data_IF_536273454368
#
_entry.id   IF_536273454368
#
_cell.length_a   1.000
_cell.length_b   1.000
_cell.length_c   1.000
_cell.angle_alpha   90.00
_cell.angle_beta   90.00
_cell.angle_gamma   90.00
#
_symmetry.space_group_name_H-M   'P 1'
#
loop_
_entity.id
_entity.type
_entity.pdbx_description
1 polymer ?
#
# COMPACT_ATOMS: atom_id res chain seq x y z
N UNK A 1 26.98 26.23 -7.47
CA UNK A 1 26.48 27.02 -7.59
C UNK A 1 25.00 26.61 -6.66
N UNK A 2 24.61 27.07 -5.01
CA UNK A 2 23.44 26.41 -4.12
C UNK A 2 22.14 26.40 -4.82
N UNK A 3 21.71 25.94 -5.24
CA UNK A 3 19.82 26.33 -5.95
C UNK A 3 18.93 26.80 -4.65
N UNK A 4 18.75 28.35 -5.04
CA UNK A 4 18.11 29.14 -4.44
C UNK A 4 16.93 27.94 -3.55
N UNK A 5 16.84 28.50 -2.53
CA UNK A 5 15.88 28.26 -1.48
C UNK A 5 14.26 28.06 -2.04
N UNK A 6 14.21 29.35 -2.46
CA UNK A 6 13.05 29.53 -3.20
C UNK A 6 12.37 28.47 -4.57
N UNK A 7 13.18 27.67 -4.87
CA UNK A 7 13.41 26.53 -5.99
C UNK A 7 13.26 25.02 -5.56
N UNK A 8 12.84 24.60 -4.65
CA UNK A 8 12.02 23.90 -4.19
C UNK A 8 11.17 23.17 -4.53
N UNK A 9 11.00 22.04 -5.38
CA UNK A 9 9.86 21.57 -5.57
C UNK A 9 9.81 20.10 -4.35
N UNK A 10 8.40 20.06 -4.31
CA UNK A 10 7.68 18.98 -3.60
C UNK A 10 6.45 17.73 -4.59
N UNK A 11 6.54 17.13 -4.37
CA UNK A 11 5.75 16.16 -4.34
C UNK A 11 4.23 16.51 -4.35
N UNK A 12 3.28 16.34 -5.01
CA UNK A 12 1.53 17.07 -4.65
C UNK A 12 0.94 15.65 -5.63
N UNK A 13 0.11 15.25 -4.72
CA UNK A 13 -0.44 14.06 -5.42
C UNK A 13 -1.85 14.68 -5.51
N UNK A 14 -2.78 14.29 -6.13
CA UNK A 14 -4.25 14.52 -6.89
C UNK A 14 -5.14 13.43 -7.39
N UNK A 15 -6.19 13.43 -7.98
CA UNK A 15 -7.21 12.46 -8.43
C UNK A 15 -7.86 13.54 -9.20
N UNK A 16 -8.24 12.98 -10.81
CA UNK A 16 -9.36 13.66 -12.04
C UNK A 16 -10.18 12.28 -12.30
N UNK A 17 -11.75 12.95 -12.19
CA UNK A 17 -12.38 11.88 -12.50
C UNK A 17 -13.25 12.75 -13.64
N UNK A 18 -13.30 12.31 -15.30
CA UNK A 18 -13.11 12.87 -16.00
C UNK A 18 -14.02 11.89 -16.72
N UNK A 19 -15.55 11.31 -16.25
CA UNK A 19 -16.60 10.15 -16.93
C UNK A 19 -16.20 10.99 -18.78
N UNK A 20 -16.10 10.19 -19.75
CA UNK A 20 -16.27 10.15 -21.27
C UNK A 20 -14.66 11.01 -21.54
N UNK A 21 -13.61 11.45 -21.14
CA UNK A 21 -12.29 11.58 -21.45
C UNK A 21 -11.20 11.19 -21.32
N UNK A 22 -10.08 10.75 -22.41
CA UNK A 22 -9.49 9.73 -21.96
C UNK A 22 -8.29 9.95 -21.75
N UNK A 23 -7.49 9.42 -21.31
CA UNK A 23 -6.12 9.97 -20.73
C UNK A 23 -4.95 10.14 -21.56
N UNK A 24 -5.21 10.15 -22.79
CA UNK A 24 -4.74 10.77 -23.80
C UNK A 24 -4.99 12.34 -23.83
N UNK A 25 -6.34 12.06 -23.79
CA UNK A 25 -6.81 13.54 -23.71
C UNK A 25 -6.08 14.55 -22.52
N UNK A 26 -6.56 13.90 -21.26
CA UNK A 26 -5.67 15.02 -19.95
C UNK A 26 -4.44 14.56 -20.33
N UNK A 27 -3.36 14.07 -20.94
CA UNK A 27 -2.30 14.02 -21.02
C UNK A 27 -2.02 15.27 -22.63
N UNK A 28 -2.45 15.56 -23.09
CA UNK A 28 -2.53 16.65 -24.16
C UNK A 28 -2.77 18.28 -23.60
N UNK A 29 -3.91 17.92 -22.62
CA UNK A 29 -3.98 19.33 -21.93
C UNK A 29 -3.17 19.73 -21.14
N UNK A 30 -2.12 18.90 -20.06
CA UNK A 30 -1.23 18.90 -19.57
C UNK A 30 -0.24 19.59 -20.46
N UNK A 31 0.22 18.89 -21.31
CA UNK A 31 1.08 19.18 -22.83
C UNK A 31 0.99 20.63 -23.18
N UNK A 32 -0.25 21.08 -23.06
CA UNK A 32 -0.59 22.14 -23.85
C UNK A 32 -0.60 23.39 -22.73
N UNK A 33 -0.89 23.33 -21.53
CA UNK A 33 -0.09 24.46 -20.43
C UNK A 33 0.85 24.20 -20.30
N UNK A 34 1.91 23.19 -20.76
CA UNK A 34 2.97 23.37 -19.94
C UNK A 34 3.91 22.58 -18.90
N UNK A 35 2.85 22.12 -18.22
CA UNK A 35 2.57 21.10 -16.95
C UNK A 35 3.26 19.78 -17.04
N UNK A 36 4.64 19.72 -16.10
CA UNK A 36 4.86 18.81 -15.99
C UNK A 36 3.99 17.54 -14.88
N UNK A 37 3.97 16.51 -15.48
CA UNK A 37 2.88 15.75 -14.53
C UNK A 37 3.06 14.18 -15.03
N UNK A 38 3.12 13.51 -13.78
CA UNK A 38 2.91 11.86 -14.26
C UNK A 38 1.29 11.90 -14.14
N UNK A 39 0.48 10.84 -14.80
CA UNK A 39 -0.51 10.12 -15.13
C UNK A 39 -0.51 9.22 -14.93
N UNK A 40 -1.06 8.47 -14.10
CA UNK A 40 -1.66 7.03 -13.89
C UNK A 40 -3.06 6.76 -13.84
N UNK A 41 -3.79 5.36 -14.47
CA UNK A 41 -4.29 4.85 -14.20
C UNK A 41 -4.82 3.36 -14.42
N UNK A 42 -5.70 2.59 -14.39
CA UNK A 42 -6.02 1.19 -14.68
C UNK A 42 -6.75 1.56 -15.64
N UNK A 43 -6.64 0.45 -16.76
CA UNK A 43 -7.56 0.13 -18.05
C UNK A 43 -8.65 -0.03 -18.12
N UNK A 44 -9.18 -0.75 -17.11
CA UNK A 44 -10.49 -0.71 -16.83
C UNK A 44 -11.05 -0.04 -16.39
N UNK A 45 -10.73 1.21 -15.63
CA UNK A 45 -11.16 2.50 -15.20
C UNK A 45 -10.66 4.17 -15.94
N UNK A 46 -10.42 4.10 -17.16
CA UNK A 46 -9.71 4.79 -17.75
C UNK A 46 -10.29 6.29 -17.43
N UNK A 47 -11.20 6.39 -16.67
CA UNK A 47 -11.71 8.10 -16.51
C UNK A 47 -11.02 8.17 -15.10
N UNK A 48 -10.92 7.22 -13.93
CA UNK A 48 -10.16 8.03 -13.07
C UNK A 48 -8.62 8.06 -13.05
N UNK A 49 -7.76 9.00 -13.20
CA UNK A 49 -6.64 9.33 -12.88
C UNK A 49 -6.09 9.72 -11.98
N UNK A 50 -4.69 9.08 -11.12
CA UNK A 50 -4.13 9.56 -10.59
C UNK A 50 -3.28 10.61 -10.91
N UNK A 51 -2.85 11.96 -10.37
CA UNK A 51 -1.96 12.84 -10.89
C UNK A 51 -0.74 12.75 -9.79
N UNK A 52 0.46 12.83 -10.39
CA UNK A 52 1.52 13.76 -9.47
C UNK A 52 2.28 14.72 -10.05
N UNK A 53 2.13 15.55 -9.58
CA UNK A 53 2.75 17.00 -9.99
C UNK A 53 4.19 17.52 -9.32
N UNK A 54 4.73 18.15 -10.28
CA UNK A 54 5.66 19.05 -8.97
C UNK A 54 5.06 20.53 -8.13
N UNK A 55 5.15 20.79 -7.41
CA UNK A 55 4.98 22.31 -6.96
C UNK A 55 5.74 23.00 -5.62
N UNK A 56 6.20 24.59 -6.05
CA UNK A 56 6.93 24.94 -5.21
C UNK A 56 6.59 25.39 -4.00
N UNK A 57 6.62 26.07 -3.39
CA UNK A 57 6.30 26.60 -1.57
C UNK A 57 5.47 27.72 -1.87
N UNK A 58 5.26 28.10 -2.42
CA UNK A 58 3.78 29.03 -2.95
C UNK A 58 2.36 28.01 -3.81
N UNK A 59 2.60 26.85 -4.19
CA UNK A 59 1.80 26.14 -4.57
C UNK A 59 1.14 26.47 -6.10
N UNK A 60 2.41 26.99 -6.58
CA UNK A 60 2.24 26.71 -8.32
C UNK A 60 3.37 25.65 -9.32
N UNK A 61 2.17 24.98 -9.65
CA UNK A 61 3.03 24.24 -11.10
C UNK A 61 3.81 23.89 -11.24
N UNK A 62 5.13 22.87 -11.71
CA UNK A 62 6.15 22.91 -12.31
C UNK A 62 5.79 23.17 -13.43
N UNK A 63 6.52 24.14 -14.72
CA UNK A 63 5.73 24.34 -16.41
C UNK A 63 7.33 24.46 -16.56
N UNK A 64 7.53 23.65 -17.81
CA UNK A 64 8.56 23.78 -18.81
C UNK A 64 8.53 24.84 -19.73
N UNK A 65 9.66 26.09 -19.94
CA UNK A 65 9.68 26.97 -21.03
C UNK A 65 9.73 26.33 -22.05
N UNK A 66 9.24 26.80 -23.17
CA UNK A 66 9.65 26.51 -24.52
C UNK A 66 10.87 26.07 -24.98
N UNK A 67 11.84 26.92 -24.44
CA UNK A 67 13.53 26.76 -24.98
C UNK A 67 14.48 26.96 -23.67
N UNK A 68 13.87 26.28 -22.72
CA UNK A 68 14.60 25.87 -21.58
C UNK A 68 14.62 24.04 -20.82
N UNK A 69 15.24 23.65 -20.81
CA UNK A 69 15.19 22.58 -20.39
C UNK A 69 15.22 21.96 -19.24
N UNK A 70 14.78 22.63 -18.31
CA UNK A 70 14.07 22.76 -16.86
C UNK A 70 12.80 23.19 -16.52
N UNK A 71 12.49 23.46 -14.88
CA UNK A 71 11.17 23.86 -14.56
C UNK A 71 11.31 25.27 -14.27
N UNK A 72 9.77 25.55 -14.69
CA UNK A 72 9.71 27.02 -13.42
C UNK A 72 8.30 27.15 -13.01
N UNK A 73 7.90 28.22 -12.31
CA UNK A 73 6.87 28.13 -11.32
C UNK A 73 6.01 28.75 -12.34
N UNK A 74 4.42 27.76 -12.52
CA UNK A 74 3.37 28.10 -13.43
C UNK A 74 2.67 29.00 -12.88
N UNK A 75 0.85 28.43 -13.53
CA UNK A 75 0.09 29.10 -12.96
C UNK A 75 -0.35 28.13 -10.76
N UNK A 76 -0.94 28.99 -10.35
CA UNK A 76 -1.26 28.35 -8.90
C UNK A 76 -2.53 26.43 -8.66
N UNK A 77 -1.87 25.77 -8.30
CA UNK A 77 -2.66 24.67 -7.92
C UNK A 77 -3.96 25.18 -8.05
N UNK A 78 -4.85 26.06 -7.56
CA UNK A 78 -5.82 25.84 -7.68
C UNK A 78 -6.59 26.76 -9.34
N UNK A 79 -5.80 27.18 -9.87
CA UNK A 79 -5.93 27.89 -11.05
C UNK A 79 -6.42 26.82 -12.28
N UNK A 80 -5.18 25.89 -12.22
CA UNK A 80 -4.95 24.44 -12.77
C UNK A 80 -6.00 23.46 -12.28
N UNK A 81 -6.50 23.14 -11.16
CA UNK A 81 -7.96 22.02 -11.00
C UNK A 81 -9.09 22.52 -11.92
N UNK A 82 -9.02 24.57 -10.83
CA UNK A 82 -10.72 24.87 -11.66
C UNK A 82 -10.78 24.73 -13.34
N UNK A 83 -9.56 25.12 -14.02
CA UNK A 83 -9.16 25.09 -15.72
C UNK A 83 -9.26 23.60 -16.13
N UNK A 84 -8.43 21.83 -15.86
CA UNK A 84 -9.23 20.97 -15.94
C UNK A 84 -10.17 20.81 -15.49
N UNK A 85 -10.75 20.52 -14.41
CA UNK A 85 -12.44 20.28 -13.82
C UNK A 85 -13.30 20.82 -15.25
N UNK A 86 -13.41 22.54 -15.25
CA UNK A 86 -14.16 22.80 -16.33
C UNK A 86 -14.15 22.28 -18.22
N UNK A 87 -13.07 22.26 -17.98
CA UNK A 87 -12.39 21.85 -20.11
C UNK A 87 -13.27 20.24 -19.93
N UNK A 88 -12.64 19.86 -18.60
CA UNK A 88 -13.16 17.66 -19.03
C UNK A 88 -14.51 17.82 -18.63
N UNK A 89 -15.15 18.54 -17.53
CA UNK A 89 -16.43 18.61 -16.89
C UNK A 89 -15.94 17.09 -16.00
N UNK A 90 -15.20 17.71 -15.21
CA UNK A 90 -14.45 16.80 -14.17
C UNK A 90 -14.49 16.83 -12.96
N UNK A 91 -14.17 16.16 -12.16
CA UNK A 91 -14.17 16.35 -10.50
C UNK A 91 -12.72 16.10 -9.98
N UNK A 92 -11.80 17.42 -9.70
CA UNK A 92 -10.53 17.29 -9.77
C UNK A 92 -10.00 17.88 -8.51
N UNK A 93 -9.22 17.36 -7.66
CA UNK A 93 -8.38 17.03 -6.51
C UNK A 93 -7.03 17.54 -6.96
N UNK A 94 -6.53 18.16 -6.47
CA UNK A 94 -4.99 18.13 -6.49
C UNK A 94 -4.01 18.99 -4.65
N UNK A 95 -3.59 17.97 -3.92
CA UNK A 95 -3.27 18.48 -2.70
C UNK A 95 -4.45 19.26 -1.78
N UNK A 96 -4.35 20.35 -1.64
CA UNK A 96 -5.80 20.89 -0.62
C UNK A 96 -6.42 21.88 -1.86
N UNK A 97 -6.31 21.66 -2.94
CA UNK A 97 -7.36 22.15 -4.25
C UNK A 97 -8.51 20.93 -4.53
N UNK A 98 -9.92 21.49 -4.76
CA UNK A 98 -10.75 20.95 -5.65
C UNK A 98 -11.95 21.65 -6.22
N UNK A 99 -12.23 20.89 -7.28
CA UNK A 99 -13.38 21.83 -8.18
C UNK A 99 -13.90 20.16 -8.76
N UNK A 100 -15.22 20.46 -8.78
CA UNK A 100 -16.06 19.54 -9.28
C UNK A 100 -16.79 20.38 -9.87
N UNK A 101 -16.64 20.27 -11.27
CA UNK A 101 -17.30 20.70 -12.93
C UNK A 101 -18.42 19.75 -13.51
N UNK A 102 -18.86 18.06 -12.63
CA UNK A 102 -19.63 17.28 -13.13
C UNK A 102 -21.13 17.94 -12.99
N UNK A 103 -22.06 17.38 -13.79
CA UNK A 103 -23.30 17.48 -13.47
C UNK A 103 -23.55 16.69 -12.28
N UNK A 104 -24.79 17.21 -11.98
CA UNK A 104 -25.83 16.63 -10.74
C UNK A 104 -26.25 14.80 -10.70
N UNK A 105 -26.62 14.82 -12.25
CA UNK A 105 -26.98 13.28 -12.54
C UNK A 105 -26.18 12.82 -12.99
N UNK A 106 -24.75 12.97 -13.36
CA UNK A 106 -23.67 12.31 -14.11
C UNK A 106 -23.35 10.47 -13.19
N UNK A 107 -23.88 9.65 -13.52
CA UNK A 107 -23.39 8.12 -13.30
C UNK A 107 -22.12 8.22 -13.77
N UNK A 108 -21.16 7.98 -12.45
CA UNK A 108 -20.08 7.36 -12.41
C UNK A 108 -19.72 5.95 -12.72
N UNK A 109 -18.97 5.68 -13.84
CA UNK A 109 -18.35 4.14 -14.13
C UNK A 109 -18.89 3.06 -13.12
N UNK A 110 -19.74 2.22 -13.03
CA UNK A 110 -19.12 1.70 -11.51
C UNK A 110 -17.85 1.22 -11.61
N UNK A 111 -16.80 1.15 -10.82
CA UNK A 111 -15.95 0.41 -10.61
C UNK A 111 -16.01 -0.99 -10.13
N UNK A 112 -15.86 -1.81 -10.80
CA UNK A 112 -16.06 -3.31 -10.71
C UNK A 112 -15.03 -3.87 -10.16
N UNK A 113 -15.70 -4.66 -9.50
CA UNK A 113 -14.85 -5.54 -7.97
C UNK A 113 -14.74 -6.76 -8.65
N UNK A 114 -14.50 -6.73 -10.34
CA UNK A 114 -14.42 -8.46 -10.58
C UNK A 114 -13.10 -9.00 -10.40
N UNK A 115 -12.32 -8.86 -9.50
CA UNK A 115 -10.98 -9.90 -9.50
C UNK A 115 -11.52 -10.19 -8.20
N UNK A 116 -12.27 -9.40 -6.78
CA UNK A 116 -12.61 -9.39 -4.99
C UNK A 116 -12.34 -10.46 -5.03
N UNK A 117 -13.44 -11.73 -5.57
CA UNK A 117 -13.68 -12.96 -4.74
C UNK A 117 -12.44 -13.72 -5.19
N UNK A 118 -11.02 -13.01 -6.15
CA UNK A 118 -10.24 -14.39 -6.62
C UNK A 118 -8.63 -13.50 -6.24
N UNK A 119 -9.05 -12.32 -5.06
CA UNK A 119 -7.84 -11.43 -4.82
C UNK A 119 -7.46 -12.19 -3.52
N UNK A 120 -6.10 -12.37 -3.86
CA UNK A 120 -5.04 -13.11 -2.48
C UNK A 120 -3.88 -12.12 -2.27
N UNK A 121 -4.32 -12.00 -0.22
CA UNK A 121 -3.52 -11.04 0.01
C UNK A 121 -2.46 -11.70 1.07
N UNK A 122 -1.28 -11.27 0.97
CA UNK A 122 0.00 -11.40 1.50
C UNK A 122 0.22 -10.44 2.73
N UNK A 123 0.25 -10.40 3.80
CA UNK A 123 0.98 -9.38 4.93
C UNK A 123 1.93 -9.98 5.88
N UNK A 124 3.50 -8.88 5.21
CA UNK A 124 4.03 -9.46 6.22
C UNK A 124 4.62 -7.76 7.24
N UNK A 125 4.64 -7.92 8.61
CA UNK A 125 4.27 -7.40 9.59
C UNK A 125 5.15 -8.19 10.64
N UNK A 126 5.98 -7.42 11.79
CA UNK A 126 6.20 -7.67 13.03
C UNK A 126 5.07 -8.07 13.57
N UNK A 127 3.70 -7.70 13.86
CA UNK A 127 2.13 -8.59 14.31
C UNK A 127 2.85 -9.57 14.97
N UNK A 128 2.41 -9.27 16.31
CA UNK A 128 2.17 -10.45 17.27
C UNK A 128 1.74 -11.44 17.04
N UNK A 129 1.77 -13.04 17.25
CA UNK A 129 1.57 -14.45 16.89
C UNK A 129 0.12 -14.27 17.84
N UNK A 130 -0.47 -13.56 19.08
CA UNK A 130 -1.29 -13.41 19.78
C UNK A 130 -2.72 -12.74 19.01
N UNK A 131 -2.71 -11.45 18.21
CA UNK A 131 -3.05 -10.54 17.70
C UNK A 131 -4.11 -11.23 16.58
N UNK A 132 -3.72 -12.62 16.03
CA UNK A 132 -4.10 -13.41 14.95
C UNK A 132 -5.75 -13.85 14.92
N UNK A 133 -5.37 -14.63 15.85
CA UNK A 133 -7.10 -15.12 15.99
C UNK A 133 -8.27 -14.33 16.22
N UNK A 134 -7.91 -12.82 17.12
CA UNK A 134 -8.61 -11.73 16.94
C UNK A 134 -8.77 -11.11 15.30
N UNK A 135 -7.78 -10.67 14.79
CA UNK A 135 -7.72 -10.20 13.35
C UNK A 135 -8.80 -11.33 12.51
N UNK A 136 -8.89 -12.58 12.69
CA UNK A 136 -9.18 -13.86 11.48
C UNK A 136 -10.86 -13.49 12.31
N UNK A 137 -11.54 -13.09 13.34
CA UNK A 137 -12.54 -13.05 13.62
C UNK A 137 -12.97 -11.64 13.25
N UNK A 138 -12.25 -10.52 13.37
CA UNK A 138 -12.96 -9.11 13.17
C UNK A 138 -13.00 -9.50 11.27
N UNK A 139 -11.99 -10.00 11.00
CA UNK A 139 -11.85 -10.18 9.39
C UNK A 139 -13.01 -10.98 8.53
N UNK A 140 -13.70 -12.10 9.85
CA UNK A 140 -14.62 -12.92 10.16
C UNK A 140 -14.28 -14.23 8.35
N UNK A 141 -12.90 -14.17 8.62
CA UNK A 141 -12.27 -15.09 7.20
C UNK A 141 -10.91 -15.67 8.29
N UNK A 142 -10.84 -17.27 7.56
CA UNK A 142 -9.53 -17.56 7.97
C UNK A 142 -8.16 -17.06 7.42
N UNK A 143 -7.02 -16.73 8.39
CA UNK A 143 -6.05 -15.97 8.13
C UNK A 143 -4.75 -17.49 8.30
N UNK A 144 -4.04 -17.86 7.71
CA UNK A 144 -2.98 -18.25 7.72
C UNK A 144 -1.73 -17.95 8.05
N UNK A 145 -1.02 -18.14 8.80
CA UNK A 145 0.74 -17.85 9.47
C UNK A 145 1.42 -17.98 9.38
N UNK A 146 2.32 -18.30 9.00
CA UNK A 146 3.72 -18.31 8.64
C UNK A 146 4.87 -17.29 9.55
N UNK A 147 5.55 -17.81 10.11
CA UNK A 147 6.83 -17.06 10.48
C UNK A 147 8.35 -17.72 9.71
N UNK A 148 8.66 -15.92 9.27
CA UNK A 148 9.81 -15.81 8.95
C UNK A 148 10.85 -14.92 9.17
N UNK A 149 11.92 -16.29 10.31
CA UNK A 149 12.71 -15.86 11.37
C UNK A 149 13.91 -14.79 10.78
N UNK A 150 14.43 -15.22 9.49
CA UNK A 150 15.31 -14.59 8.76
C UNK A 150 15.01 -13.02 8.36
N UNK A 151 13.58 -12.49 8.71
CA UNK A 151 13.16 -11.18 8.47
C UNK A 151 12.82 -10.39 9.79
N UNK A 152 12.97 -11.30 10.79
CA UNK A 152 12.03 -11.07 11.85
C UNK A 152 10.25 -10.34 11.78
N UNK A 153 9.61 -11.24 10.94
CA UNK A 153 8.09 -10.85 10.60
C UNK A 153 7.70 -12.55 10.53
N UNK A 154 6.57 -11.48 10.67
CA UNK A 154 5.17 -12.96 10.31
C UNK A 154 4.49 -12.76 9.07
N UNK A 155 3.91 -13.79 7.93
CA UNK A 155 3.45 -13.47 7.12
C UNK A 155 2.39 -14.03 7.14
N UNK A 156 1.10 -13.57 7.30
CA UNK A 156 -0.13 -13.56 7.39
C UNK A 156 -0.93 -13.69 5.87
N UNK A 157 -1.67 -14.28 5.57
CA UNK A 157 -2.18 -15.41 3.84
C UNK A 157 -3.84 -15.53 4.34
N UNK A 158 -4.45 -14.47 3.25
CA UNK A 158 -6.19 -14.74 3.01
C UNK A 158 -6.25 -14.44 1.71
N UNK A 159 -7.45 -15.10 1.34
CA UNK A 159 -8.06 -14.90 0.09
C UNK A 159 -9.76 -15.21 0.20
N UNK A 160 -9.68 -14.45 -0.91
CA UNK A 160 -11.60 -13.67 -1.17
C UNK A 160 -12.12 -12.29 -0.77
N UNK A 161 -13.41 -12.06 -0.94
CA UNK A 161 -14.21 -10.93 -1.05
C UNK A 161 -13.92 -10.41 0.66
N UNK A 162 -14.03 -9.16 0.83
CA UNK A 162 -14.29 -8.61 2.15
C UNK A 162 -13.43 -7.74 2.72
N UNK A 163 -13.14 -7.62 3.94
CA UNK A 163 -12.35 -6.43 4.98
C UNK A 163 -10.72 -7.21 4.58
N UNK A 164 -9.91 -5.95 4.49
CA UNK A 164 -8.64 -6.52 4.80
C UNK A 164 -8.33 -6.28 5.99
N UNK A 165 -7.05 -6.68 6.13
CA UNK A 165 -6.14 -7.05 7.50
C UNK A 165 -5.66 -4.64 7.86
N UNK A 166 -5.88 -4.32 8.62
CA UNK A 166 -5.74 -2.77 8.09
C UNK A 166 -6.45 -1.73 8.59
N UNK A 167 -8.08 -2.30 7.83
CA UNK A 167 -9.01 -1.73 7.73
C UNK A 167 -9.34 -1.18 9.02
N UNK A 168 -9.42 -1.21 9.96
CA UNK A 168 -9.63 -1.20 11.75
C UNK A 168 -8.85 -0.37 11.79
N UNK A 169 -7.47 0.06 11.34
CA UNK A 169 -6.45 0.34 11.69
C UNK A 169 -5.26 -0.15 11.82
N UNK A 170 -3.72 0.14 12.36
CA UNK A 170 -2.63 -0.54 12.27
C UNK A 170 -2.46 -0.34 13.75
N UNK A 171 -2.30 -1.67 14.76
CA UNK A 171 -1.31 -1.28 15.47
C UNK A 171 0.10 -1.22 15.82
N UNK A 172 0.51 -0.29 16.64
CA UNK A 172 1.97 0.17 16.34
C UNK A 172 2.88 -1.42 16.72
N UNK A 173 2.46 -2.34 17.26
CA UNK A 173 3.61 -3.47 17.02
C UNK A 173 3.28 -4.73 15.60
N UNK A 174 1.90 -3.97 14.84
CA UNK A 174 2.29 -4.59 12.90
C UNK A 174 2.42 -3.45 12.19
N UNK A 175 3.18 -2.99 12.99
CA UNK A 175 4.29 -2.05 11.94
C UNK A 175 5.12 -1.80 12.11
N UNK A 176 6.42 -1.48 11.14
CA UNK A 176 5.85 -1.34 9.71
C UNK A 176 5.33 -2.76 8.94
N UNK A 177 4.21 -2.70 8.03
CA UNK A 177 4.04 -3.37 7.69
C UNK A 177 3.78 -3.34 5.95
N UNK A 178 4.19 -4.82 5.35
CA UNK A 178 3.85 -4.52 3.70
C UNK A 178 2.52 -5.45 3.71
N UNK A 179 1.92 -4.95 2.94
CA UNK A 179 0.72 -5.72 2.38
C UNK A 179 0.78 -6.01 0.54
N UNK A 180 0.80 -7.12 0.30
CA UNK A 180 0.98 -7.44 -1.33
C UNK A 180 -0.24 -8.42 -1.30
N UNK A 181 -1.26 -8.02 -2.58
CA UNK A 181 -2.64 -8.05 -3.58
C UNK A 181 -2.16 -8.44 -4.68
N UNK A 182 -2.81 -9.42 -4.93
CA UNK A 182 -3.38 -10.11 -6.24
C UNK A 182 -4.45 -10.95 -6.55
N UNK A 183 -4.88 -10.31 -7.90
CA UNK A 183 -6.11 -10.60 -8.72
C UNK A 183 -5.91 -10.66 -9.76
N UNK A 184 -7.35 -10.55 -10.87
CA UNK A 184 -7.36 -11.25 -12.26
C UNK A 184 -6.94 -9.44 -12.72
N UNK A 185 -7.23 -8.35 -12.02
CA UNK A 185 -6.82 -7.38 -12.64
C UNK A 185 -5.59 -6.51 -12.60
N UNK A 186 -5.08 -6.74 -10.91
CA UNK A 186 -3.98 -6.15 -10.59
C UNK A 186 -3.37 -6.69 -9.55
N UNK A 187 -1.76 -7.03 -9.75
CA UNK A 187 -0.58 -6.95 -8.35
C UNK A 187 -0.29 -5.87 -8.00
N UNK A 188 -0.46 -5.68 -6.76
CA UNK A 188 0.26 -4.18 -6.34
C UNK A 188 0.93 -4.66 -4.73
N UNK A 189 1.85 -3.42 -4.25
CA UNK A 189 2.39 -3.27 -3.31
C UNK A 189 2.53 -2.20 -2.34
N UNK A 190 1.50 -2.42 -1.04
CA UNK A 190 1.76 -1.38 0.21
C UNK A 190 2.52 -1.44 0.64
N UNK A 191 3.16 -0.28 1.16
CA UNK A 191 4.18 -0.27 2.59
C UNK A 191 3.56 0.72 3.39
N UNK A 192 3.40 0.55 4.54
CA UNK A 192 2.86 0.95 5.28
C UNK A 192 4.03 1.11 6.64
N UNK A 193 4.86 1.99 7.08
CA UNK A 193 5.61 2.74 7.72
C UNK A 193 4.89 3.26 9.16
N UNK A 194 4.15 3.82 9.41
CA UNK A 194 3.69 4.71 10.36
C UNK A 194 2.01 4.50 10.63
N UNK A 195 1.04 3.73 9.72
CA UNK A 195 -0.29 4.01 9.55
C UNK A 195 -1.27 5.09 9.36
N UNK A 196 -0.52 6.32 9.24
CA UNK A 196 -0.96 7.25 8.58
C UNK A 196 -0.87 7.40 6.63
N UNK A 197 -2.35 7.04 6.32
CA UNK A 197 -2.42 6.97 4.48
C UNK A 197 -1.38 7.81 3.62
N UNK A 198 -1.37 8.31 4.69
CA UNK A 198 -0.15 10.27 3.49
C UNK A 198 1.00 9.43 4.07
N UNK A 199 2.00 8.44 4.66
CA UNK A 199 2.98 8.25 4.41
C UNK A 199 3.08 6.72 3.66
N UNK A 200 2.23 6.44 3.43
CA UNK A 200 1.91 4.93 2.51
C UNK A 200 2.89 5.36 1.16
N UNK A 201 3.78 4.19 0.74
CA UNK A 201 4.02 3.81 -0.16
C UNK A 201 3.70 2.80 -1.34
N UNK A 202 3.01 2.78 -2.36
CA UNK A 202 2.37 2.03 -3.26
C UNK A 202 2.67 1.98 -4.56
N UNK A 203 2.78 1.04 -5.15
CA UNK A 203 3.07 0.34 -6.53
C UNK A 203 2.06 -0.71 -6.66
N UNK A 204 1.65 -0.46 -8.29
CA UNK A 204 0.32 -1.65 -8.98
C UNK A 204 1.85 -1.63 -10.22
N UNK A 205 1.40 -2.81 -10.46
CA UNK A 205 2.13 -3.28 -12.01
C UNK A 205 0.46 -3.21 -12.90
N UNK A 206 -0.52 -3.41 -12.98
CA UNK A 206 -1.64 -3.05 -13.48
C UNK A 206 -1.76 -1.65 -14.00
N UNK A 207 -1.37 -0.81 -13.13
CA UNK A 207 -1.40 0.55 -13.80
C UNK A 207 -0.43 1.03 -15.04
N UNK A 208 -1.22 1.45 -15.77
CA UNK A 208 -0.51 2.11 -16.80
C UNK A 208 -0.39 3.86 -16.32
N UNK A 209 0.81 4.03 -16.42
CA UNK A 209 1.53 5.20 -16.17
C UNK A 209 2.35 6.08 -17.38
N UNK A 210 1.93 7.55 -17.28
CA UNK A 210 2.59 8.11 -18.69
C UNK A 210 2.99 9.48 -18.38
N UNK A 211 4.20 10.09 -18.77
CA UNK A 211 4.61 11.18 -18.19
C UNK A 211 4.81 12.38 -18.94
N UNK A 212 4.02 13.13 -18.85
CA UNK A 212 3.94 14.49 -19.53
C UNK A 212 5.05 15.19 -19.36
N UNK A 213 5.84 15.86 -20.04
CA UNK A 213 7.51 16.58 -20.14
C UNK A 213 7.04 18.11 -20.29
N UNK A 214 6.11 18.53 -19.53
CA UNK A 214 5.30 19.90 -20.07
C UNK A 214 5.41 20.54 -21.99
N UNK A 215 5.46 21.52 -22.11
CA UNK A 215 5.80 21.58 -23.39
C UNK A 215 7.19 21.77 -24.05
N UNK A 216 7.69 20.56 -23.79
CA UNK A 216 9.17 20.10 -24.80
C UNK A 216 8.68 18.70 -25.18
N UNK A 217 8.61 18.08 -26.63
CA UNK A 217 9.17 16.91 -26.52
C UNK A 217 9.89 16.03 -26.08
N UNK A 218 11.04 16.54 -26.10
CA UNK A 218 12.61 15.59 -25.73
C UNK A 218 12.73 16.23 -24.80
N UNK A 219 12.66 15.49 -23.38
CA UNK A 219 13.48 16.64 -22.42
C UNK A 219 14.88 16.25 -21.86
N UNK A 220 15.28 17.20 -21.45
CA UNK A 220 16.91 17.58 -21.34
C UNK A 220 17.33 16.46 -20.05
N UNK A 221 18.88 16.59 -19.46
CA UNK A 221 18.54 15.58 -18.44
C UNK A 221 18.35 16.11 -17.17
N UNK A 222 18.50 17.34 -16.96
CA UNK A 222 18.23 18.39 -16.05
C UNK A 222 16.83 17.79 -15.31
N UNK A 223 16.00 17.67 -16.79
CA UNK A 223 14.55 18.11 -16.61
C UNK A 223 14.21 16.49 -15.71
N UNK A 224 14.70 15.21 -16.41
CA UNK A 224 14.68 13.62 -16.53
C UNK A 224 15.05 13.40 -15.22
N UNK A 225 16.11 14.03 -14.64
CA UNK A 225 16.78 13.50 -13.49
C UNK A 225 15.86 14.33 -12.31
N UNK A 226 15.13 15.55 -12.51
CA UNK A 226 14.18 16.08 -11.41
C UNK A 226 13.15 15.26 -11.45
N UNK A 227 12.15 14.74 -12.55
CA UNK A 227 11.54 14.04 -12.71
C UNK A 227 11.50 12.58 -12.15
N UNK A 228 12.71 11.90 -12.45
CA UNK A 228 13.39 10.70 -11.81
C UNK A 228 13.03 11.17 -10.11
N UNK A 229 13.61 11.68 -10.09
CA UNK A 229 13.49 12.15 -8.26
C UNK A 229 12.10 12.09 -7.42
N UNK A 230 11.16 13.14 -8.23
CA UNK A 230 10.03 13.48 -7.49
C UNK A 230 8.73 12.68 -7.95
N UNK A 231 9.02 12.56 -8.92
CA UNK A 231 7.84 11.81 -9.81
C UNK A 231 7.89 10.61 -10.57
N UNK A 232 8.95 9.84 -10.81
CA UNK A 232 9.22 8.44 -10.99
C UNK A 232 9.25 7.46 -9.43
N UNK A 233 8.50 6.36 -9.72
CA UNK A 233 8.58 5.07 -9.07
C UNK A 233 9.35 4.43 -8.15
N UNK A 234 10.68 5.27 -8.38
CA UNK A 234 12.03 5.30 -7.35
C UNK A 234 11.46 5.72 -5.93
N UNK A 235 10.59 6.42 -6.09
CA UNK A 235 10.60 7.08 -4.85
C UNK A 235 9.58 6.18 -3.71
N UNK A 236 8.59 5.20 -4.70
CA UNK A 236 8.08 4.10 -4.43
C UNK A 236 8.50 3.12 -3.95
N UNK A 237 9.67 2.41 -4.58
CA UNK A 237 10.37 1.30 -4.70
C UNK A 237 11.17 1.81 -3.00
N UNK A 238 11.82 3.02 -2.77
CA UNK A 238 12.86 3.36 -1.43
C UNK A 238 11.73 3.05 -0.23
N UNK A 239 10.22 3.43 -0.65
CA UNK A 239 9.54 3.35 0.42
C UNK A 239 9.49 1.55 1.17
N UNK A 240 8.38 1.50 0.32
CA UNK A 240 8.56 -0.51 -0.29
C UNK A 240 9.87 -0.93 1.02
N UNK A 241 11.21 -0.62 0.20
CA UNK A 241 12.24 -1.47 0.78
C UNK A 241 12.41 -1.55 2.24
N UNK A 242 12.16 0.42 2.34
CA UNK A 242 12.55 0.75 3.85
C UNK A 242 11.38 -0.09 4.98
N UNK A 243 10.77 -0.66 4.62
CA UNK A 243 9.60 -1.61 5.45
C UNK A 243 10.04 -2.65 5.41
N UNK A 244 11.09 -3.33 4.88
CA UNK A 244 11.23 -4.54 5.20
C UNK A 244 12.99 -5.18 5.26
N UNK A 245 13.68 -4.90 6.46
CA UNK A 245 14.62 -5.40 6.78
C UNK A 245 15.82 -6.34 5.75
N UNK A 246 16.58 -5.53 5.35
CA UNK A 246 17.56 -6.22 4.37
C UNK A 246 17.19 -6.55 2.71
N UNK A 247 16.50 -5.58 1.98
CA UNK A 247 15.81 -5.53 1.05
C UNK A 247 16.90 -5.15 0.29
N UNK A 248 16.49 -5.38 -0.90
CA UNK A 248 18.08 -4.29 -2.07
C UNK A 248 17.14 -3.55 -2.86
N UNK A 249 17.79 -2.40 -2.32
CA UNK A 249 17.00 -0.76 -2.96
C UNK A 249 16.95 -1.26 -4.69
N UNK A 250 18.50 -1.56 -5.16
CA UNK A 250 18.78 -1.59 -6.86
C UNK A 250 17.95 -2.93 -7.65
N UNK A 251 17.24 -3.94 -6.87
CA UNK A 251 16.71 -5.19 -7.77
C UNK A 251 15.17 -4.40 -7.27
N UNK A 252 14.72 -3.64 -6.46
CA UNK A 252 13.53 -3.49 -6.15
C UNK A 252 13.09 -2.35 -7.26
N UNK A 253 14.44 -1.34 -7.24
CA UNK A 253 13.76 -0.31 -8.78
C UNK A 253 14.20 -0.88 -9.93
N UNK A 254 15.25 -1.63 -10.31
CA UNK A 254 14.65 -2.81 -11.71
C UNK A 254 13.65 -3.53 -11.50
N UNK A 255 12.79 -4.38 -10.72
CA UNK A 255 11.44 -4.61 -10.72
C UNK A 255 10.64 -3.58 -10.85
N UNK A 256 10.24 -2.82 -10.47
CA UNK A 256 9.28 -2.05 -11.02
C UNK A 256 8.98 -1.31 -12.54
N UNK A 257 10.46 -0.96 -12.72
CA UNK A 257 10.34 -0.62 -14.13
C UNK A 257 10.25 -2.39 -15.63
N UNK A 258 9.73 -3.27 -14.88
CA UNK A 258 9.59 -4.36 -15.70
C UNK A 258 7.95 -4.80 -15.46
N UNK A 259 7.21 -4.50 -16.68
CA UNK A 259 5.43 -4.99 -16.81
C UNK A 259 5.23 -6.41 -16.09
N UNK A 260 4.02 -6.34 -15.70
CA UNK A 260 2.98 -7.48 -15.00
C UNK A 260 4.22 -8.44 -13.93
N UNK A 261 3.77 -9.25 -14.37
CA UNK A 261 3.78 -10.96 -13.41
C UNK A 261 5.44 -10.49 -13.09
N UNK A 262 6.23 -10.33 -13.85
CA UNK A 262 7.91 -10.48 -14.26
C UNK A 262 8.48 -9.96 -13.17
N UNK A 263 7.90 -8.35 -13.16
CA UNK A 263 8.53 -7.25 -12.41
C UNK A 263 7.97 -7.67 -10.36
N UNK A 264 6.38 -8.00 -10.81
CA UNK A 264 6.15 -8.22 -8.92
C UNK A 264 7.00 -9.49 -9.06
N UNK A 265 7.22 -10.46 -9.64
CA UNK A 265 8.28 -11.69 -8.71
C UNK A 265 9.52 -11.24 -8.60
N UNK A 266 10.46 -10.41 -9.86
CA UNK A 266 11.55 -9.74 -9.62
C UNK A 266 11.26 -8.85 -8.06
N UNK A 267 10.31 -8.18 -7.34
CA UNK A 267 10.42 -7.52 -6.53
C UNK A 267 10.33 -8.37 -4.79
N UNK A 268 9.12 -9.52 -4.91
CA UNK A 268 9.54 -10.15 -3.91
C UNK A 268 10.92 -10.84 -3.61
N UNK A 269 11.76 -10.99 -4.85
CA UNK A 269 13.30 -11.88 -4.36
C UNK A 269 13.70 -10.48 -3.76
N UNK A 270 13.62 -9.04 -4.50
CA UNK A 270 14.24 -8.23 -4.19
C UNK A 270 14.19 -7.79 -2.63
N UNK A 271 12.73 -8.15 -2.11
CA UNK A 271 12.67 -7.86 -0.49
C UNK A 271 13.07 -9.04 0.02
N UNK A 272 13.84 -10.44 -0.31
CA UNK A 272 14.06 -11.26 0.43
C UNK A 272 13.24 -12.29 0.91
N UNK A 273 11.94 -12.34 0.33
CA UNK A 273 10.56 -12.91 0.57
C UNK A 273 11.00 -14.46 -0.04
N UNK A 274 10.42 -15.66 0.67
CA UNK A 274 9.98 -16.96 0.44
C UNK A 274 9.37 -17.04 -1.01
N UNK A 275 10.05 -17.95 -1.85
CA UNK A 275 9.51 -18.22 -2.90
C UNK A 275 7.78 -18.60 -3.24
N UNK A 276 7.77 -19.25 -2.02
CA UNK A 276 6.19 -20.15 -2.21
C UNK A 276 5.25 -18.61 -1.54
N UNK A 277 5.59 -17.48 -1.27
CA UNK A 277 4.82 -16.03 -1.11
C UNK A 277 3.96 -16.07 -2.78
N UNK A 278 4.99 -16.09 -3.93
CA UNK A 278 4.76 -15.93 -5.40
C UNK A 278 3.45 -16.62 -5.73
N UNK A 279 3.58 -18.02 -5.14
CA UNK A 279 3.14 -19.00 -5.58
C UNK A 279 1.49 -18.64 -4.90
N UNK A 280 1.43 -18.12 -3.81
CA UNK A 280 0.49 -18.29 -3.15
C UNK A 280 -0.32 -16.63 -3.96
N UNK A 281 0.55 -16.05 -3.88
CA UNK A 281 -0.25 -14.54 -4.89
C UNK A 281 -0.74 -15.20 -6.03
N UNK A 282 -0.23 -15.74 -6.84
CA UNK A 282 -0.24 -16.09 -8.41
C UNK A 282 -1.37 -17.56 -8.56
N UNK A 283 -1.96 -17.89 -7.07
CA UNK A 283 -3.34 -18.92 -6.65
C UNK A 283 -2.43 -20.24 -7.01
N UNK A 284 -1.41 -20.99 -7.43
CA UNK A 284 -0.78 -21.86 -7.35
C UNK A 284 -0.05 -22.63 -6.11
N UNK A 285 -0.27 -22.33 -5.07
CA UNK A 285 -0.61 -22.76 -3.15
C UNK A 285 -1.64 -21.70 -2.75
N UNK A 286 -2.40 -22.95 -1.86
CA UNK A 286 -3.17 -22.22 -1.04
C UNK A 286 -2.93 -21.60 -0.08
N UNK A 287 -3.28 -20.60 0.81
CA UNK A 287 -2.68 -20.45 2.14
C UNK A 287 -2.63 -21.24 3.24
N UNK A 288 -3.23 -22.16 3.14
CA UNK A 288 -3.94 -23.21 4.01
C UNK A 288 -2.71 -24.49 3.74
N UNK A 289 -1.90 -24.37 2.95
CA UNK A 289 -1.21 -25.57 2.02
C UNK A 289 0.48 -25.28 2.28
N UNK A 290 0.86 -23.77 2.74
CA UNK A 290 1.98 -23.46 2.58
C UNK A 290 2.74 -24.20 4.35
N UNK A 291 3.98 -24.69 4.00
CA UNK A 291 4.26 -25.81 4.62
C UNK A 291 4.79 -25.10 6.24
N UNK A 292 4.36 -25.88 7.49
CA UNK A 292 4.38 -25.06 8.58
C UNK A 292 3.43 -23.80 9.09
N UNK A 293 2.16 -23.88 8.35
CA UNK A 293 1.49 -22.42 8.78
C UNK A 293 0.82 -22.89 9.48
N UNK A 294 0.15 -21.80 10.56
CA UNK A 294 -0.43 -21.80 11.30
C UNK A 294 -2.26 -21.57 10.76
N UNK A 295 -2.97 -21.94 11.31
CA UNK A 295 -4.61 -21.82 10.27
C UNK A 295 -5.26 -21.17 11.55
N UNK A 296 -5.56 -19.85 11.79
CA UNK A 296 -6.67 -19.68 12.86
C UNK A 296 -8.18 -19.29 12.15
N UNK A 297 -8.84 -19.75 12.45
CA UNK A 297 -10.34 -19.64 12.13
C UNK A 297 -11.39 -18.88 12.67
N UNK A 298 -12.51 -17.97 12.78
CA UNK A 298 -13.25 -16.78 12.82
C UNK A 298 -14.07 -17.63 14.18
N UNK A 299 -14.09 -17.36 15.24
CA UNK A 299 -14.54 -17.94 16.04
C UNK A 299 -15.75 -17.53 17.26
N UNK A 300 -15.60 -16.11 16.64
CA UNK A 300 -16.60 -15.30 17.72
C UNK A 300 -16.05 -14.51 18.78
N UNK A 301 -16.26 -13.31 18.97
CA UNK A 301 -15.31 -12.43 20.13
C UNK A 301 -14.72 -12.99 21.08
N UNK A 302 -15.50 -12.96 21.86
CA UNK A 302 -14.99 -13.77 23.32
C UNK A 302 -14.07 -15.22 23.00
N UNK A 303 -13.52 -15.75 22.03
CA UNK A 303 -13.08 -16.95 21.99
C UNK A 303 -12.14 -16.55 21.66
N UNK A 304 -12.15 -15.67 20.63
CA UNK A 304 -10.71 -15.14 20.08
C UNK A 304 -10.24 -13.98 20.69
N UNK A 305 -10.07 -13.49 21.63
CA UNK A 305 -9.89 -12.33 23.05
C UNK A 305 -9.27 -13.94 23.78
N UNK A 306 -9.61 -14.76 24.00
CA UNK A 306 -9.46 -15.81 24.95
C UNK A 306 -7.99 -16.58 24.22
N UNK A 307 -7.94 -16.90 23.27
CA UNK A 307 -6.91 -17.32 22.54
C UNK A 307 -5.89 -16.36 22.46
N UNK A 308 -6.17 -15.57 22.06
CA UNK A 308 -5.10 -13.87 21.95
C UNK A 308 -4.42 -13.85 23.39
N UNK A 309 -5.07 -13.73 24.75
CA UNK A 309 -4.68 -13.67 25.47
C UNK A 309 -3.70 -14.68 26.21
N UNK A 310 -4.09 -16.11 25.70
CA UNK A 310 -3.71 -16.94 25.62
C UNK A 310 -2.06 -17.60 25.30
N UNK A 311 -2.22 -17.05 24.02
CA UNK A 311 -1.11 -17.08 23.38
C UNK A 311 0.17 -16.13 23.91
N UNK A 312 -0.09 -14.94 24.30
CA UNK A 312 0.39 -13.54 24.61
C UNK A 312 1.17 -13.83 25.75
N UNK A 313 0.51 -14.29 27.11
CA UNK A 313 0.60 -15.23 28.31
C UNK A 313 1.98 -16.44 27.87
N UNK A 314 1.70 -17.33 27.16
CA UNK A 314 2.45 -17.97 26.49
C UNK A 314 3.69 -17.75 26.01
N UNK A 315 4.21 -16.45 25.83
CA UNK A 315 5.49 -15.85 25.34
C UNK A 315 6.00 -15.65 26.74
N UNK A 316 7.07 -15.74 26.52
CA UNK A 316 7.86 -15.82 27.76
C UNK A 316 8.30 -14.17 28.13
N UNK A 317 8.29 -13.68 27.29
CA UNK A 317 8.92 -12.08 27.49
C UNK A 317 7.80 -11.40 27.72
N UNK A 318 6.47 -11.70 28.17
CA UNK A 318 5.27 -10.61 28.66
C UNK A 318 5.56 -11.01 29.79
N UNK A 319 5.42 -10.29 30.88
CA UNK A 319 4.93 -9.41 32.14
C UNK A 319 3.97 -10.56 32.59
N UNK A 320 4.05 -11.25 33.74
CA UNK A 320 3.18 -12.00 33.85
C UNK A 320 3.53 -13.61 33.36
N UNK A 321 3.97 -13.98 32.31
CA UNK A 321 3.69 -15.14 31.66
C UNK A 321 4.25 -16.40 32.22
N UNK A 322 5.33 -16.14 33.69
CA UNK A 322 5.88 -17.40 34.26
C UNK A 322 4.94 -17.51 35.28
N UNK A 323 4.07 -16.41 35.70
CA UNK A 323 3.07 -16.80 36.78
C UNK A 323 1.94 -17.60 36.09
N UNK A 324 1.66 -17.23 34.79
CA UNK A 324 0.73 -17.92 34.13
C UNK A 324 0.96 -19.18 33.84
N UNK A 325 1.82 -19.90 32.95
CA UNK A 325 2.21 -20.90 33.04
C UNK A 325 2.94 -21.67 34.16
N UNK A 326 3.32 -21.26 35.68
CA UNK A 326 3.24 -22.29 36.36
C UNK A 326 1.74 -22.28 36.89
N UNK A 327 0.67 -21.60 36.96
CA UNK A 327 -0.70 -21.75 37.34
C UNK A 327 -0.97 -22.85 36.54
N UNK A 328 -1.08 -22.67 34.61
CA UNK A 328 -1.96 -24.01 33.88
C UNK A 328 -1.04 -25.10 34.45
N UNK A 329 0.44 -25.20 34.20
CA UNK A 329 1.11 -26.15 34.56
C UNK A 329 0.53 -26.91 35.91
N UNK A 330 -0.09 -26.09 36.70
CA UNK A 330 -0.06 -26.99 38.12
C UNK A 330 -1.63 -26.72 38.26
N UNK A 331 -2.78 -26.40 37.35
CA UNK A 331 -4.02 -26.98 37.42
C UNK A 331 -4.34 -27.86 36.09
N UNK A 332 -2.94 -28.41 35.35
CA UNK A 332 -3.27 -29.06 34.56
C UNK A 332 -2.22 -30.49 34.87
N UNK A 333 -1.15 -30.34 34.96
CA UNK A 333 -0.41 -31.61 35.71
C UNK A 333 -0.55 -31.75 37.39
N UNK A 334 -1.63 -31.28 38.02
CA UNK A 334 -1.95 -31.18 39.37
C UNK A 334 -2.99 -30.44 39.67
N UNK A 335 -4.27 -31.21 38.84
CA UNK A 335 -5.40 -30.92 39.55
C UNK A 335 -6.32 -31.02 40.88
N UNK A 336 -5.51 -32.00 41.63
CA UNK A 336 -5.60 -32.35 42.64
C UNK A 336 -5.08 -31.04 43.91
N UNK A 337 -3.84 -30.39 43.35
CA UNK A 337 -3.04 -29.71 44.30
C UNK A 337 -4.36 -28.33 44.51
N UNK A 338 -4.71 -27.85 43.14
CA UNK A 338 -5.75 -27.16 43.40
C UNK A 338 -6.84 -27.19 44.22
N UNK A 339 -7.80 -28.14 43.97
CA UNK A 339 -8.58 -28.71 45.03
C UNK A 339 -8.10 -29.33 46.37
N UNK A 340 -7.33 -29.04 46.73
CA UNK A 340 -6.73 -29.13 47.65
C UNK A 340 -6.82 -27.96 48.96
N UNK A 341 -5.97 -26.84 48.17
CA UNK A 341 -5.96 -25.77 48.31
C UNK A 341 -7.56 -24.83 48.65
N UNK A 342 -8.58 -25.07 47.52
CA UNK A 342 -9.84 -24.90 47.83
C UNK A 342 -10.22 -25.23 48.87
N UNK A 343 -9.92 -26.15 49.30
CA UNK A 343 -10.60 -27.12 50.54
C UNK A 343 -9.93 -26.15 52.11
N UNK A 344 -9.15 -26.02 52.02
CA UNK A 344 -8.63 -25.38 53.01
C UNK A 344 -8.99 -23.96 53.33
N UNK A 345 -8.93 -23.59 52.40
CA UNK A 345 -9.54 -22.16 52.41
C UNK A 345 -11.44 -22.12 52.58
N UNK A 346 -11.74 -23.26 52.40
CA UNK A 346 -13.21 -23.52 52.81
C UNK A 346 -13.37 -23.68 54.59
#
# INVERSE_FOLDING_TARGET
MAQDASQRWNRTDGVLIAPGTTPEAVADAFAARGVVVRLEWFPATTHLLSLTLMTDVEGRVAVTPPSRGGVVPGPSVSELVESLAREFTADVAVGPATFNALPDDVELPTISHHGSASARTVVISPMSAYMVPLQATLLERPLAVASAPNLDRRIVMYSGEGTDLGTFGWDEESLPALVLTSDAEDMSIRAIPTGDPEDDAVFSWGMTSHYVWGGVEEPGPALRSLVDELLADLTDASGIVDTVPGADLEAAAAAIVQPGTDGFAAMLQALGLPDWVLEVLTGRLAPVEVPGVVVHEPRGLSNAVGRSVGLLLADPSTPGSAFWQGYVRTVTDKPWAVRGAALLEA
#
